data_IF_185385865274
#
_entry.id   IF_185385865274
#
_cell.length_a   1.000
_cell.length_b   1.000
_cell.length_c   1.000
_cell.angle_alpha   90.00
_cell.angle_beta   90.00
_cell.angle_gamma   90.00
#
_symmetry.space_group_name_H-M   'P 1'
#
loop_
_entity.id
_entity.type
_entity.pdbx_description
1 polymer ?
#
# COMPACT_ATOMS: atom_id res chain seq x y z
N UNK A 1 -24.97 -7.39 10.61
CA UNK A 1 -24.30 -6.26 9.32
C UNK A 1 -22.73 -5.85 10.12
N UNK A 2 -21.52 -6.49 9.15
CA UNK A 2 -20.38 -6.74 9.07
C UNK A 2 -19.89 -5.15 9.99
N UNK A 3 -19.23 -4.80 10.68
CA UNK A 3 -18.55 -3.58 11.45
C UNK A 3 -16.90 -3.75 11.07
N UNK A 4 -16.78 -1.95 10.69
CA UNK A 4 -15.50 -1.75 10.83
C UNK A 4 -14.57 -2.23 11.86
N UNK A 5 -15.01 -1.94 13.15
CA UNK A 5 -14.40 -2.95 14.22
C UNK A 5 -13.73 -4.62 14.21
N UNK A 6 -14.95 -5.34 13.46
CA UNK A 6 -14.49 -6.78 12.84
C UNK A 6 -13.44 -6.69 12.00
N UNK A 7 -13.64 -5.93 11.02
CA UNK A 7 -12.92 -5.93 9.77
C UNK A 7 -11.38 -5.73 10.53
N UNK A 8 -11.28 -4.22 11.23
CA UNK A 8 -10.01 -4.43 11.96
C UNK A 8 -9.16 -5.62 12.44
N UNK A 9 -9.74 -6.15 13.45
CA UNK A 9 -9.47 -7.55 14.16
C UNK A 9 -9.23 -8.75 13.28
N UNK A 10 -9.77 -8.62 12.61
CA UNK A 10 -9.76 -10.04 11.70
C UNK A 10 -8.26 -9.61 10.82
N UNK A 11 -8.91 -8.23 9.88
CA UNK A 11 -6.67 -7.97 9.87
C UNK A 11 -5.69 -7.89 10.68
N UNK A 12 -6.13 -7.98 11.87
CA UNK A 12 -5.07 -7.71 12.70
C UNK A 12 -4.55 -9.31 13.08
N UNK A 13 -5.86 -10.24 13.58
CA UNK A 13 -5.45 -11.75 13.64
C UNK A 13 -4.79 -12.14 12.10
N UNK A 14 -5.01 -12.02 11.07
CA UNK A 14 -4.15 -12.41 9.81
C UNK A 14 -2.75 -12.26 9.94
N UNK A 15 -2.56 -11.22 10.35
CA UNK A 15 -0.72 -10.91 10.45
C UNK A 15 -0.20 -11.62 10.87
N UNK A 16 -0.68 -12.96 11.74
CA UNK A 16 -0.23 -13.40 12.16
C UNK A 16 0.36 -14.96 10.98
N UNK A 17 -0.52 -15.04 10.07
CA UNK A 17 0.04 -15.98 8.97
C UNK A 17 1.22 -15.10 8.21
N UNK A 18 1.58 -13.92 8.28
CA UNK A 18 3.02 -13.59 7.16
C UNK A 18 4.08 -14.82 8.03
N UNK A 19 3.85 -15.05 9.36
CA UNK A 19 5.23 -15.09 10.07
C UNK A 19 5.98 -14.45 10.18
N UNK A 20 7.13 -14.41 10.96
CA UNK A 20 8.20 -13.65 11.24
C UNK A 20 8.89 -13.46 10.25
N UNK A 21 9.39 -14.48 9.56
CA UNK A 21 10.61 -14.75 8.35
C UNK A 21 9.72 -13.38 7.25
N UNK A 22 8.54 -13.72 7.17
CA UNK A 22 7.84 -12.93 6.57
C UNK A 22 7.72 -11.45 6.80
N UNK A 23 7.56 -11.40 8.05
CA UNK A 23 8.02 -10.09 8.46
C UNK A 23 8.95 -9.52 8.66
N UNK A 24 10.03 -10.11 8.25
CA UNK A 24 11.54 -9.69 8.61
C UNK A 24 12.08 -9.02 7.32
N UNK A 25 11.48 -10.29 5.96
CA UNK A 25 11.77 -9.68 4.63
C UNK A 25 11.08 -8.78 4.34
N UNK A 26 9.82 -8.50 4.41
CA UNK A 26 9.02 -7.66 4.17
C UNK A 26 9.74 -5.92 4.58
N UNK A 27 10.45 -5.90 6.29
CA UNK A 27 10.86 -4.88 6.96
C UNK A 27 12.07 -4.53 6.13
N UNK A 28 13.47 -5.88 5.21
CA UNK A 28 14.16 -5.64 4.79
C UNK A 28 13.98 -5.07 3.48
N UNK A 29 12.97 -5.36 2.60
CA UNK A 29 12.58 -4.86 1.60
C UNK A 29 12.41 -3.63 1.44
N UNK A 30 11.24 -3.09 2.36
CA UNK A 30 11.22 -2.15 2.17
C UNK A 30 12.23 -1.14 3.03
N UNK A 31 12.60 -1.59 4.01
CA UNK A 31 14.07 -0.09 4.75
C UNK A 31 15.01 -0.42 3.68
N UNK A 32 15.03 -1.25 2.92
CA UNK A 32 15.99 -1.22 1.62
C UNK A 32 15.79 -0.17 0.79
N UNK A 33 14.70 -0.14 0.08
CA UNK A 33 13.83 0.73 -0.62
C UNK A 33 14.03 1.86 -0.52
N UNK A 34 14.19 2.56 0.91
CA UNK A 34 13.49 3.84 0.99
C UNK A 34 14.58 4.48 1.39
N UNK A 35 16.02 3.09 1.64
CA UNK A 35 16.96 4.21 1.87
C UNK A 35 17.76 4.02 0.62
N UNK A 36 17.69 3.29 -0.26
CA UNK A 36 17.90 3.81 -1.81
C UNK A 36 17.28 5.07 -2.53
N UNK A 37 16.29 5.17 -2.20
CA UNK A 37 15.54 6.33 -2.28
C UNK A 37 16.15 7.80 -1.32
N UNK A 38 16.64 7.80 -0.65
CA UNK A 38 17.06 8.85 0.50
C UNK A 38 18.58 9.24 -0.44
N UNK A 39 19.16 7.82 -0.65
CA UNK A 39 20.85 8.45 -1.47
C UNK A 39 20.79 8.58 -2.72
N UNK A 40 19.56 8.73 -3.49
CA UNK A 40 19.43 8.98 -4.98
C UNK A 40 18.88 10.09 -4.39
N UNK A 41 17.77 10.58 -3.77
CA UNK A 41 17.10 11.85 -4.20
C UNK A 41 17.51 13.02 -4.44
N UNK A 42 17.05 13.85 -5.64
CA UNK A 42 17.81 14.81 -6.22
C UNK A 42 17.16 15.83 -5.40
N UNK A 43 18.23 17.14 -5.17
CA UNK A 43 18.71 17.95 -4.13
C UNK A 43 17.22 18.72 -4.17
N UNK A 44 16.88 19.64 -3.29
CA UNK A 44 15.53 20.88 -3.48
C UNK A 44 15.75 21.34 -4.68
N UNK A 45 14.44 21.33 -5.90
CA UNK A 45 14.86 21.81 -6.85
C UNK A 45 15.88 21.70 -8.19
N UNK A 46 16.55 20.23 -8.01
CA UNK A 46 17.46 19.95 -8.92
C UNK A 46 16.20 18.24 -9.69
N UNK A 47 17.20 18.53 -10.86
CA UNK A 47 16.19 17.73 -12.06
C UNK A 47 16.07 15.87 -11.38
N UNK A 48 15.40 15.20 -11.23
CA UNK A 48 15.78 13.81 -11.24
C UNK A 48 16.58 13.01 -12.10
N UNK A 49 17.87 12.10 -11.95
CA UNK A 49 18.44 11.73 -12.54
C UNK A 49 18.42 10.95 -13.23
N UNK A 50 19.18 9.53 -13.89
CA UNK A 50 19.16 8.54 -14.05
C UNK A 50 19.41 7.36 -13.05
N UNK A 51 19.81 7.46 -12.00
CA UNK A 51 19.71 6.77 -10.59
C UNK A 51 18.82 7.34 -9.58
N UNK A 52 18.05 7.71 -9.43
CA UNK A 52 17.30 7.95 -8.97
C UNK A 52 16.02 7.64 -9.67
N UNK A 53 15.97 7.65 -11.01
CA UNK A 53 14.65 7.09 -12.10
C UNK A 53 14.95 5.42 -11.95
N UNK A 54 16.04 5.20 -11.50
CA UNK A 54 16.27 3.34 -11.11
C UNK A 54 16.31 3.31 -10.43
N UNK A 55 16.42 3.97 -9.19
CA UNK A 55 16.14 3.46 -7.57
C UNK A 55 14.42 3.30 -7.79
N UNK A 56 13.59 4.29 -8.02
CA UNK A 56 12.59 4.82 -7.82
C UNK A 56 11.69 3.00 -8.47
N UNK A 57 12.28 2.52 -9.70
CA UNK A 57 11.74 1.48 -10.56
C UNK A 57 11.77 0.35 -9.23
N UNK A 58 13.50 0.25 -9.42
CA UNK A 58 13.25 -1.09 -7.88
C UNK A 58 12.51 -1.00 -6.80
N UNK A 59 12.13 0.24 -6.53
CA UNK A 59 10.90 0.60 -5.10
C UNK A 59 10.11 -0.16 -6.02
N UNK A 60 9.36 0.36 -6.68
CA UNK A 60 8.39 0.37 -7.40
C UNK A 60 7.78 -1.56 -7.38
N UNK A 61 9.32 -1.75 -8.49
CA UNK A 61 9.02 -3.51 -8.66
C UNK A 61 9.20 -4.61 -7.04
N UNK A 62 10.31 -4.53 -6.41
CA UNK A 62 9.72 -4.49 -4.86
C UNK A 62 8.77 -4.60 -4.09
N UNK A 63 7.86 -3.68 -4.15
CA UNK A 63 7.04 -3.16 -3.29
C UNK A 63 6.03 -4.13 -4.22
N UNK A 64 5.84 -3.92 -5.36
CA UNK A 64 4.84 -5.14 -5.94
C UNK A 64 4.89 -6.36 -5.64
N UNK A 65 6.01 -6.70 -5.49
CA UNK A 65 6.48 -8.05 -5.43
C UNK A 65 6.51 -8.65 -4.07
N UNK A 66 6.81 -8.05 -2.92
CA UNK A 66 6.41 -8.32 -2.14
C UNK A 66 5.12 -8.28 -1.40
N UNK A 67 4.07 -6.85 -1.62
CA UNK A 67 2.94 -6.86 -1.66
C UNK A 67 2.27 -8.26 -2.17
N UNK A 68 2.80 -8.67 -3.26
CA UNK A 68 2.11 -9.78 -3.83
C UNK A 68 2.25 -11.17 -2.65
N UNK A 69 3.65 -11.26 -2.62
CA UNK A 69 3.82 -12.53 -1.44
C UNK A 69 3.26 -12.40 0.01
N UNK A 70 3.18 -10.69 0.40
CA UNK A 70 1.77 -11.13 1.25
C UNK A 70 1.06 -11.78 1.06
N UNK A 71 0.21 -10.53 0.23
CA UNK A 71 -1.27 -10.84 -0.15
C UNK A 71 -1.43 -12.31 -0.47
N UNK A 72 -0.90 -13.45 -1.06
CA UNK A 72 -0.83 -14.68 -1.32
C UNK A 72 -0.55 -15.53 0.34
N UNK A 73 0.43 -15.04 0.66
CA UNK A 73 0.33 -15.83 1.96
C UNK A 73 -1.17 -15.71 2.96
N UNK A 74 -1.38 -14.14 2.68
CA UNK A 74 -2.97 -14.21 3.83
C UNK A 74 -4.04 -14.61 3.28
N UNK A 75 -4.06 -14.48 2.06
CA UNK A 75 -4.92 -15.65 1.34
C UNK A 75 -5.19 -17.18 1.41
N UNK A 76 -3.68 -17.48 1.75
CA UNK A 76 -3.56 -18.74 1.92
C UNK A 76 -2.70 -19.73 0.18
N UNK A 77 -2.66 -18.86 -0.29
CA UNK A 77 -2.13 -19.34 -1.60
C UNK A 77 -1.13 -20.07 -1.73
N UNK A 78 -0.76 -21.34 -2.44
CA UNK A 78 0.83 -21.94 -2.21
C UNK A 78 1.53 -21.22 -3.34
N UNK A 79 1.22 -20.54 -4.59
CA UNK A 79 2.26 -19.64 -5.00
C UNK A 79 2.57 -18.31 -4.84
N UNK A 80 2.54 -18.17 -3.28
CA UNK A 80 3.13 -16.88 -3.14
C UNK A 80 4.54 -16.61 -3.74
N UNK A 81 5.40 -17.34 -4.12
CA UNK A 81 6.59 -16.79 -4.58
C UNK A 81 6.91 -17.43 -5.81
N UNK A 82 5.68 -17.33 -6.74
CA UNK A 82 5.62 -17.76 -8.35
C UNK A 82 5.63 -16.24 -8.97
N UNK A 83 6.74 -16.04 -9.41
CA UNK A 83 6.30 -15.13 -10.82
C UNK A 83 5.49 -15.70 -11.90
N UNK A 84 4.19 -15.44 -12.18
CA UNK A 84 3.58 -16.41 -13.41
C UNK A 84 2.41 -15.50 -13.38
N UNK A 85 1.33 -15.37 -14.08
CA UNK A 85 0.29 -14.59 -14.62
C UNK A 85 -0.32 -14.08 -13.29
N UNK A 86 -0.69 -15.24 -12.40
CA UNK A 86 -1.17 -14.23 -10.93
C UNK A 86 -0.64 -12.89 -10.55
N UNK A 87 0.55 -13.17 -11.07
CA UNK A 87 2.06 -12.19 -10.35
C UNK A 87 1.59 -11.05 -10.98
N UNK A 88 1.76 -11.14 -12.91
CA UNK A 88 1.62 -10.20 -13.55
C UNK A 88 0.22 -9.44 -13.69
N UNK A 89 -0.85 -10.01 -13.33
CA UNK A 89 -2.54 -9.69 -13.38
C UNK A 89 -2.07 -8.85 -11.80
N UNK A 90 -1.89 -9.41 -10.57
CA UNK A 90 -1.61 -8.35 -9.72
C UNK A 90 -1.08 -6.78 -9.90
N UNK A 91 0.28 -7.28 -10.97
CA UNK A 91 1.31 -6.19 -10.67
C UNK A 91 0.46 -4.82 -12.23
N UNK A 92 -0.19 -5.31 -12.78
CA UNK A 92 -0.58 -4.87 -13.77
C UNK A 92 -1.99 -3.49 -12.96
N UNK A 93 -2.58 -4.26 -12.00
CA UNK A 93 -3.67 -3.87 -11.18
C UNK A 93 -2.95 -2.80 -10.34
N UNK A 94 -2.04 -3.11 -9.82
CA UNK A 94 -1.58 -2.17 -9.01
C UNK A 94 0.09 -1.02 -9.44
N UNK A 95 0.08 -1.35 -10.72
CA UNK A 95 0.44 -0.01 -11.90
C UNK A 95 -0.83 0.90 -11.84
N UNK A 96 -1.67 0.10 -12.39
CA UNK A 96 -3.05 0.96 -13.11
C UNK A 96 -3.50 1.95 -11.36
N UNK A 97 -3.69 0.91 -10.12
CA UNK A 97 -4.24 1.96 -9.51
C UNK A 97 -2.69 3.04 -8.63
N UNK A 98 -1.50 2.94 -9.34
CA UNK A 98 -0.50 3.79 -8.93
C UNK A 98 -0.77 5.07 -9.81
N UNK A 99 -1.33 5.03 -11.18
CA UNK A 99 -1.35 5.68 -11.94
C UNK A 99 -2.62 6.22 -11.52
N UNK A 100 -3.69 5.77 -10.91
CA UNK A 100 -4.80 6.57 -10.57
C UNK A 100 -4.48 7.57 -9.44
N UNK A 101 -3.97 6.98 -8.38
CA UNK A 101 -3.53 7.80 -7.19
C UNK A 101 -2.96 9.24 -7.81
N UNK A 102 -1.51 9.29 -8.81
CA UNK A 102 -0.96 10.51 -9.79
C UNK A 102 -1.90 11.13 -10.09
N UNK A 103 -3.04 11.07 -10.97
CA UNK A 103 -3.98 11.43 -11.85
C UNK A 103 -4.73 12.60 -10.28
N UNK A 104 -5.42 11.53 -9.20
CA UNK A 104 -6.21 12.27 -7.59
C UNK A 104 -4.89 13.41 -7.36
N UNK A 105 -3.32 13.03 -7.00
CA UNK A 105 -3.03 14.04 -6.63
C UNK A 105 -3.06 15.09 -7.53
N UNK A 106 -2.68 14.78 -9.36
CA UNK A 106 -2.40 15.96 -9.95
C UNK A 106 -3.90 17.39 -9.82
N UNK A 107 -4.84 16.22 -9.51
CA UNK A 107 -6.44 17.33 -9.67
C UNK A 107 -6.15 17.80 -8.31
N UNK A 108 -5.81 17.24 -7.18
CA UNK A 108 -5.74 18.05 -5.95
C UNK A 108 -4.90 19.08 -5.78
N UNK A 109 -3.90 19.14 -6.05
CA UNK A 109 -2.62 20.17 -6.57
C UNK A 109 -3.10 21.05 -7.51
N UNK A 110 -3.80 21.33 -8.39
CA UNK A 110 -4.63 22.40 -9.75
C UNK A 110 -5.76 22.75 -8.30
N UNK A 111 -6.28 22.10 -7.55
CA UNK A 111 -7.50 22.89 -6.63
C UNK A 111 -7.29 23.20 -5.32
N UNK A 112 -6.14 22.61 -4.73
CA UNK A 112 -5.43 23.55 -3.36
C UNK A 112 -3.65 23.69 -4.02
N UNK A 113 -3.53 24.99 -4.12
CA UNK A 113 -2.25 24.87 -4.60
C UNK A 113 -1.31 24.52 -4.13
N UNK A 114 0.55 24.51 -4.08
CA UNK A 114 1.11 23.72 -3.41
C UNK A 114 1.43 24.44 -2.35
N UNK A 115 1.25 24.00 -1.32
CA UNK A 115 1.59 24.66 0.33
C UNK A 115 3.12 24.68 0.54
N UNK A 116 3.25 26.04 1.21
CA UNK A 116 4.58 26.18 0.81
C UNK A 116 5.66 25.74 2.13
N UNK A 117 4.56 24.77 2.78
CA UNK A 117 4.84 24.60 4.48
C UNK A 117 4.79 23.10 4.16
N UNK A 118 6.06 22.52 4.88
CA UNK A 118 6.07 20.56 5.12
C UNK A 118 4.69 19.99 5.73
N UNK A 119 3.42 21.12 6.39
CA UNK A 119 2.32 20.12 6.98
C UNK A 119 1.51 20.47 5.74
N UNK A 120 1.73 21.37 4.78
CA UNK A 120 0.71 21.66 4.03
C UNK A 120 1.23 20.58 2.98
N UNK A 121 2.15 19.92 2.28
CA UNK A 121 2.91 18.95 1.64
C UNK A 121 2.37 17.92 2.09
N UNK A 122 2.37 17.60 3.45
CA UNK A 122 2.01 16.71 4.13
C UNK A 122 0.58 16.50 4.17
N UNK A 123 0.00 17.09 4.25
CA UNK A 123 -1.65 17.31 4.58
C UNK A 123 -2.27 16.87 3.20
N UNK A 124 -1.65 17.60 1.82
CA UNK A 124 -2.48 17.41 0.80
C UNK A 124 -2.33 16.02 -0.09
N UNK A 125 -0.77 15.36 0.36
CA UNK A 125 -0.50 14.01 -0.08
C UNK A 125 -1.62 13.03 0.90
N UNK A 126 -1.67 12.98 2.02
CA UNK A 126 -2.41 12.36 2.73
C UNK A 126 -3.49 12.31 2.62
N UNK A 127 -4.20 13.50 2.32
CA UNK A 127 -5.92 13.82 1.59
C UNK A 127 -6.02 12.85 0.48
N UNK A 128 -4.86 13.39 -0.75
CA UNK A 128 -4.85 12.32 -1.88
C UNK A 128 -5.08 10.95 -1.59
N UNK A 129 -3.95 10.46 -0.78
CA UNK A 129 -3.83 8.99 -0.49
C UNK A 129 -5.18 8.44 0.24
N UNK A 130 -5.94 9.13 1.42
CA UNK A 130 -7.26 8.79 2.12
C UNK A 130 -8.42 8.64 0.56
N UNK A 131 -8.43 10.27 -0.49
CA UNK A 131 -9.62 10.10 -1.50
C UNK A 131 -9.27 9.23 -2.08
N UNK A 132 -8.04 8.28 -2.61
CA UNK A 132 -7.55 7.40 -3.65
C UNK A 132 -7.99 5.92 -2.82
N UNK A 133 -7.68 5.87 -1.92
CA UNK A 133 -7.63 4.91 -0.89
C UNK A 133 -9.08 4.26 -0.87
N UNK A 134 -10.52 5.19 -0.45
CA UNK A 134 -11.84 5.37 -0.23
C UNK A 134 -12.02 4.93 -1.85
N UNK A 135 -11.60 5.75 -2.68
CA UNK A 135 -12.34 5.06 -4.50
C UNK A 135 -12.05 4.06 -4.58
N UNK A 136 -10.93 3.43 -3.99
CA UNK A 136 -10.36 1.97 -4.87
C UNK A 136 -10.37 1.03 -3.88
N UNK A 137 -11.33 1.49 -2.86
CA UNK A 137 -11.76 0.53 -1.45
C UNK A 137 -12.12 -1.16 -1.98
N UNK A 138 -12.54 -0.94 -3.66
CA UNK A 138 -13.51 -1.96 -3.94
C UNK A 138 -12.19 -3.24 -4.67
N UNK A 139 -11.32 -2.55 -5.14
CA UNK A 139 -10.27 -3.32 -5.55
C UNK A 139 -9.44 -3.61 -4.46
N UNK A 140 -9.32 -3.97 -3.17
CA UNK A 140 -9.02 -4.74 -2.15
C UNK A 140 -9.31 -5.88 -1.87
N UNK A 141 -10.38 -6.29 -2.55
CA UNK A 141 -10.72 -7.86 -2.54
C UNK A 141 -10.00 -7.99 -4.03
N UNK A 142 -10.00 -7.21 -5.12
CA UNK A 142 -9.77 -7.97 -6.42
C UNK A 142 -8.11 -7.96 -6.60
N UNK A 143 -7.34 -7.32 -5.73
CA UNK A 143 -6.23 -7.61 -5.25
C UNK A 143 -5.91 -8.66 -4.72
N UNK A 144 -6.55 -8.89 -3.71
CA UNK A 144 -6.61 -10.65 -3.16
C UNK A 144 -6.47 -11.40 -3.46
N UNK A 145 -7.90 -11.65 -4.46
CA UNK A 145 -8.35 -12.33 -5.27
C UNK A 145 -7.10 -12.67 -6.31
N UNK A 146 -6.73 -11.62 -7.28
CA UNK A 146 -5.65 -11.56 -8.10
C UNK A 146 -3.92 -12.30 -7.07
N UNK A 147 -3.92 -12.40 -6.35
CA UNK A 147 -3.05 -13.10 -5.22
C UNK A 147 -3.48 -14.56 -5.10
N UNK A 148 -4.33 -14.90 -5.20
CA UNK A 148 -5.14 -15.93 -4.87
C UNK A 148 -5.29 -16.78 -6.15
N UNK A 149 -5.01 -16.02 -7.18
CA UNK A 149 -5.58 -16.76 -8.75
C UNK A 149 -6.41 -16.69 -9.17
N UNK A 150 -7.43 -15.90 -8.58
CA UNK A 150 -8.72 -16.02 -9.36
C UNK A 150 -8.64 -15.58 -11.05
N UNK A 151 -8.98 -16.15 -11.47
CA UNK A 151 -9.29 -15.91 -13.11
C UNK A 151 -10.49 -14.69 -12.91
N UNK A 152 -9.78 -13.59 -13.86
CA UNK A 152 -10.72 -12.56 -14.58
C UNK A 152 -12.31 -12.38 -14.10
N UNK A 153 -13.22 -13.88 -14.66
CA UNK A 153 -14.65 -13.77 -14.66
C UNK A 153 -15.25 -13.96 -13.13
N UNK A 154 -14.03 -14.14 -12.41
CA UNK A 154 -14.08 -14.05 -10.66
C UNK A 154 -14.27 -12.54 -9.85
N UNK A 155 -13.68 -12.04 -10.99
CA UNK A 155 -13.35 -10.63 -10.05
C UNK A 155 -14.88 -9.71 -10.46
N UNK A 156 -15.60 -9.91 -11.16
CA UNK A 156 -16.92 -9.57 -11.12
C UNK A 156 -17.70 -9.69 -10.26
N UNK A 157 -17.91 -11.55 -9.36
CA UNK A 157 -18.31 -11.86 -8.29
C UNK A 157 -18.11 -11.16 -7.24
N UNK A 158 -16.57 -11.12 -6.92
CA UNK A 158 -15.69 -10.37 -6.06
C UNK A 158 -16.24 -9.32 -5.87
N UNK A 159 -16.49 -8.19 -6.37
CA UNK A 159 -17.01 -6.44 -6.89
C UNK A 159 -18.02 -6.83 -6.07
N UNK A 160 -19.25 -7.44 -6.87
CA UNK A 160 -20.73 -7.60 -6.11
C UNK A 160 -20.92 -7.72 -4.77
N UNK A 161 -19.95 -8.78 -4.65
CA UNK A 161 -19.65 -9.77 -3.02
C UNK A 161 -19.58 -8.61 -2.09
N UNK A 162 -19.07 -7.89 -2.28
CA UNK A 162 -17.94 -6.78 -1.38
C UNK A 162 -18.82 -5.64 -1.40
N UNK A 163 -19.90 -5.19 -1.82
CA UNK A 163 -20.08 -3.49 -2.00
C UNK A 163 -21.04 -3.62 -0.68
N UNK A 164 -21.67 -4.80 -0.02
CA UNK A 164 -22.47 -4.51 1.35
C UNK A 164 -21.65 -4.54 2.42
N UNK A 165 -20.50 -3.99 2.21
CA UNK A 165 -19.07 -4.20 2.82
C UNK A 165 -18.37 -3.04 3.12
N UNK A 166 -18.54 -2.40 2.04
CA UNK A 166 -17.47 -1.15 2.00
C UNK A 166 -17.61 -0.44 2.69
N UNK A 167 -18.44 0.12 3.71
CA UNK A 167 -18.10 1.54 4.51
C UNK A 167 -17.49 0.55 5.74
N UNK A 168 -17.57 -1.26 5.76
CA UNK A 168 -16.91 -1.68 7.15
C UNK A 168 -15.18 -2.24 6.78
N UNK A 169 -15.14 -1.86 5.33
CA UNK A 169 -13.97 -1.84 4.66
C UNK A 169 -13.12 -0.75 4.91
N UNK A 170 -13.94 0.60 4.57
CA UNK A 170 -13.43 1.73 4.68
C UNK A 170 -13.27 2.04 5.77
N UNK A 171 -13.83 2.02 6.59
CA UNK A 171 -13.78 2.41 8.35
C UNK A 171 -12.21 1.22 8.56
N UNK A 172 -12.13 0.29 8.66
CA UNK A 172 -10.46 -0.15 8.70
C UNK A 172 -9.62 0.17 7.85
N UNK A 173 -10.02 0.75 6.91
CA UNK A 173 -8.78 1.17 5.97
C UNK A 173 -8.24 2.48 7.03
N UNK A 174 -9.37 3.19 7.12
CA UNK A 174 -8.81 4.57 7.92
C UNK A 174 -8.22 4.37 9.08
N UNK A 175 -8.89 3.44 9.99
CA UNK A 175 -8.36 3.07 11.32
C UNK A 175 -6.98 2.31 11.52
N UNK A 176 -6.80 1.74 10.60
CA UNK A 176 -5.39 0.76 10.42
C UNK A 176 -4.34 1.62 9.67
N UNK A 177 -4.55 1.28 8.05
CA UNK A 177 -3.79 1.69 7.42
C UNK A 177 -3.10 2.93 7.16
N UNK A 178 -4.46 4.02 7.22
CA UNK A 178 -3.95 5.34 7.08
C UNK A 178 -3.24 5.67 7.98
N UNK A 179 -3.07 5.71 9.21
CA UNK A 179 -2.44 6.38 10.50
C UNK A 179 -0.71 5.90 10.54
N UNK A 180 -0.28 4.01 9.67
CA UNK A 180 0.54 3.85 9.32
C UNK A 180 1.56 4.54 8.35
N UNK A 181 0.29 4.94 6.96
CA UNK A 181 0.84 5.74 6.08
C UNK A 181 0.76 7.56 6.19
N UNK A 182 0.45 8.06 6.80
CA UNK A 182 0.41 9.10 7.97
C UNK A 182 1.87 9.55 8.22
N UNK A 183 2.30 8.76 8.61
CA UNK A 183 4.09 8.69 9.54
C UNK A 183 4.89 8.37 8.40
N UNK A 184 4.39 6.59 7.13
CA UNK A 184 5.23 7.35 6.40
C UNK A 184 5.67 8.22 5.62
N UNK A 185 4.82 9.11 5.05
CA UNK A 185 4.46 10.35 4.00
C UNK A 185 5.53 11.36 5.14
N UNK A 186 4.86 11.34 6.85
CA UNK A 186 5.95 12.62 7.05
C UNK A 186 7.15 12.57 7.34
N UNK A 187 7.88 11.23 7.78
CA UNK A 187 8.81 10.95 7.87
C UNK A 187 9.80 10.91 6.34
N UNK A 188 9.15 11.28 5.38
CA UNK A 188 9.41 10.67 3.93
C UNK A 188 10.09 12.42 3.44
N UNK A 189 8.42 12.93 3.95
CA UNK A 189 8.73 14.39 3.53
C UNK A 189 10.16 14.98 4.23
N UNK A 190 10.35 14.46 5.61
CA UNK A 190 11.64 15.19 6.61
C UNK A 190 12.78 14.65 5.91
N UNK A 191 12.92 13.55 5.37
CA UNK A 191 13.96 13.02 4.51
C UNK A 191 14.25 14.46 3.58
N UNK A 192 13.24 14.06 2.56
CA UNK A 192 13.77 14.92 1.57
C UNK A 192 13.85 16.28 1.62
N UNK A 193 13.17 16.92 2.38
CA UNK A 193 13.02 18.28 2.75
C UNK A 193 13.84 19.46 3.43
N UNK A 194 14.32 18.28 4.63
CA UNK A 194 15.56 18.73 6.00
C UNK A 194 16.90 18.40 5.26
N UNK A 195 17.71 19.52 5.92
CA UNK A 195 19.30 18.90 5.67
C UNK A 195 19.51 17.62 6.87
N UNK A 196 20.02 16.34 6.19
CA UNK A 196 20.06 16.07 7.47
C UNK A 196 21.73 14.94 7.79
N UNK A 197 22.27 14.72 8.90
CA UNK A 197 23.38 13.86 8.60
C UNK A 197 23.49 12.37 7.87
N UNK A 198 24.20 11.77 7.15
CA UNK A 198 23.63 10.49 6.73
C UNK A 198 23.88 9.23 7.76
N UNK A 199 23.97 9.58 9.31
CA UNK A 199 23.26 8.59 10.53
C UNK A 199 21.91 8.83 10.80
N UNK A 200 21.18 9.47 10.44
CA UNK A 200 20.12 10.62 10.51
C UNK A 200 18.85 10.13 9.41
N UNK A 201 19.48 10.22 8.24
CA UNK A 201 18.97 9.28 6.91
C UNK A 201 18.54 7.90 6.90
N UNK A 202 19.90 7.35 7.67
CA UNK A 202 19.71 5.94 8.24
C UNK A 202 18.03 5.63 8.98
N UNK A 203 18.98 6.67 10.22
CA UNK A 203 17.76 6.16 11.43
C UNK A 203 16.23 6.75 10.48
N UNK A 204 15.71 7.44 9.88
CA UNK A 204 14.90 7.76 9.36
C UNK A 204 14.41 6.37 8.26
N UNK A 205 15.45 6.23 7.23
CA UNK A 205 14.94 5.37 6.63
C UNK A 205 14.79 3.71 7.50
N UNK A 206 15.16 3.47 8.56
CA UNK A 206 14.69 2.65 9.25
C UNK A 206 13.13 2.44 9.79
N UNK A 207 13.03 4.04 10.84
CA UNK A 207 11.22 3.83 11.17
C UNK A 207 10.61 4.29 9.93
N UNK A 208 10.83 4.81 8.83
CA UNK A 208 9.76 4.82 7.74
C UNK A 208 9.83 3.41 7.04
N UNK A 209 10.64 2.76 6.96
CA UNK A 209 10.54 1.56 7.10
C UNK A 209 9.63 0.69 7.41
N UNK A 210 9.55 0.75 8.56
CA UNK A 210 8.75 -0.14 9.73
C UNK A 210 7.39 0.55 9.42
N UNK A 211 6.67 1.88 9.19
CA UNK A 211 5.58 2.45 8.91
C UNK A 211 4.76 1.82 7.59
N UNK A 212 6.23 2.16 6.65
CA UNK A 212 5.44 1.09 5.09
C UNK A 212 5.23 -0.04 5.09
N UNK A 213 6.32 -0.64 5.83
CA UNK A 213 6.00 -2.30 5.92
C UNK A 213 4.66 -2.09 6.76
N UNK A 214 4.23 -1.71 7.66
CA UNK A 214 2.86 -1.94 8.34
C UNK A 214 1.82 -1.58 7.84
N UNK A 215 1.93 -0.63 6.97
CA UNK A 215 0.92 0.17 5.91
C UNK A 215 0.71 -1.04 5.04
N UNK A 216 1.27 -1.49 4.49
CA UNK A 216 1.92 -2.46 3.23
C UNK A 216 0.94 -3.84 4.04
N UNK A 217 1.94 -4.73 5.23
CA UNK A 217 0.73 -5.39 6.01
C UNK A 217 -0.55 -5.54 6.28
N UNK A 218 -0.71 -4.06 7.00
CA UNK A 218 -2.52 -3.96 7.12
C UNK A 218 -3.37 -3.71 5.92
N UNK A 219 -2.57 -2.61 4.95
CA UNK A 219 -3.87 -2.90 3.73
C UNK A 219 -3.68 -4.59 3.19
N UNK A 220 -2.79 -5.18 2.77
CA UNK A 220 -2.79 -6.52 2.29
C UNK A 220 -4.07 -7.63 3.47
N UNK A 221 -4.00 -7.07 4.53
CA UNK A 221 -4.59 -7.76 5.91
C UNK A 221 -6.18 -7.53 5.19
N UNK A 222 -6.50 -6.15 5.10
CA UNK A 222 -7.92 -5.87 5.12
C UNK A 222 -8.12 -6.36 3.43
N UNK A 223 -7.65 -6.62 2.70
CA UNK A 223 -7.80 -7.17 1.40
C UNK A 223 -8.31 -8.70 2.04
N UNK A 224 -7.39 -9.18 2.43
CA UNK A 224 -7.78 -10.76 2.40
C UNK A 224 -9.30 -10.75 2.69
N UNK A 225 -9.44 -9.52 4.46
CA UNK A 225 -10.47 -9.86 4.62
C UNK A 225 -11.47 -9.39 3.64
N UNK A 226 -11.42 -8.23 3.00
CA UNK A 226 -12.26 -8.28 1.97
C UNK A 226 -12.59 -9.16 1.02
N UNK A 227 -11.88 -9.94 0.64
CA UNK A 227 -11.67 -11.05 -0.52
C UNK A 227 -12.76 -12.08 0.28
N UNK A 228 -12.71 -12.58 1.73
CA UNK A 228 -13.29 -13.61 2.39
C UNK A 228 -14.92 -13.36 2.80
N UNK A 229 -14.52 -11.37 2.58
CA UNK A 229 -16.55 -11.44 2.67
C UNK A 229 -17.12 -11.08 1.54
N UNK A 230 -16.57 -10.45 0.44
CA UNK A 230 -16.81 -10.96 -0.79
C UNK A 230 -16.93 -12.47 -1.30
N UNK A 231 -16.97 -13.58 -1.16
CA UNK A 231 -16.89 -15.21 -0.96
C UNK A 231 -17.83 -15.67 -0.56
N UNK A 232 -18.58 -14.75 0.50
CA UNK A 232 -19.28 -15.91 1.81
C UNK A 232 -21.06 -15.74 0.90
N UNK A 233 -21.56 -16.66 0.86
CA UNK A 233 -23.32 -16.84 0.25
C UNK A 233 -24.03 -15.94 1.05
N UNK A 234 -24.52 -14.81 0.21
CA UNK A 234 -25.59 -14.27 1.34
C UNK A 234 -26.84 -15.08 1.85
N UNK A 235 -26.87 -14.60 2.96
CA UNK A 235 -28.06 -15.64 3.84
C UNK A 235 -29.17 -15.10 2.81
N UNK A 236 -29.45 -15.86 2.27
CA UNK A 236 -31.45 -16.08 1.54
C UNK A 236 -32.06 -15.95 2.31
#
# INVERSE_FOLDING_TARGET
MVTASAVMRAAVLSLGRIGFDGLAALLLVVIGTNLLDFLTAPAPGATPDAAFALAAIVRIGSVIWIGYVVQAKLVGSRAAFLIGTAFWRFAALQIAALLGMMLVRLIILRIAPPAPTLVGEWTSNLVGLAIWGLLSIRLLAWNAGLAADAPFGALGAIWRGQSGHDGAIAGAFIGLALPPAAFHLALTLVAVRMTMSPQSHVTIAVLDGLFSALQLALTCAIGAVALRLASRPEPR
#
